data_IF_111198528903
#
_entry.id   IF_111198528903
#
_cell.length_a   1.000
_cell.length_b   1.000
_cell.length_c   1.000
_cell.angle_alpha   90.00
_cell.angle_beta   90.00
_cell.angle_gamma   90.00
#
_symmetry.space_group_name_H-M   'P 1'
#
loop_
_entity.id
_entity.type
_entity.pdbx_description
1 polymer ?
#
# COMPACT_ATOMS: atom_id res chain seq x y z
N UNK A 1 11.68 7.75 20.47
CA UNK A 1 12.23 8.64 19.21
C UNK A 1 11.32 8.80 18.10
N UNK A 2 11.31 9.98 17.58
CA UNK A 2 10.78 10.47 16.29
C UNK A 2 11.50 9.76 15.13
N UNK A 3 10.90 9.14 14.06
CA UNK A 3 11.92 8.75 12.89
C UNK A 3 12.21 9.72 12.07
N UNK A 4 12.75 10.42 11.40
CA UNK A 4 13.93 11.49 11.01
C UNK A 4 12.67 11.54 9.80
N UNK A 5 11.91 12.80 9.48
CA UNK A 5 10.74 13.21 8.78
C UNK A 5 10.93 12.77 7.41
N UNK A 6 12.39 13.37 6.91
CA UNK A 6 12.49 13.22 5.08
C UNK A 6 13.42 11.62 5.30
N UNK A 7 13.28 10.61 5.87
CA UNK A 7 13.87 9.06 5.88
C UNK A 7 12.30 8.66 5.61
N UNK A 8 11.24 9.10 6.73
CA UNK A 8 10.27 8.18 6.67
C UNK A 8 9.21 8.55 5.55
N UNK A 9 9.84 10.04 4.56
CA UNK A 9 8.97 10.52 3.37
C UNK A 9 9.43 9.74 2.67
N UNK A 10 11.07 8.99 2.37
CA UNK A 10 12.01 8.81 1.02
C UNK A 10 10.82 7.36 1.46
N UNK A 11 11.01 6.80 2.26
CA UNK A 11 10.23 5.12 2.54
C UNK A 11 8.97 4.89 2.17
N UNK A 12 7.92 5.53 2.34
CA UNK A 12 7.10 6.32 2.36
C UNK A 12 6.26 6.27 0.53
N UNK A 13 7.30 6.88 0.08
CA UNK A 13 7.48 7.43 -1.54
C UNK A 13 7.80 5.73 -2.30
N UNK A 14 8.91 5.31 -1.79
CA UNK A 14 9.31 4.03 -2.01
C UNK A 14 7.87 3.13 -2.12
N UNK A 15 7.33 2.79 -0.89
CA UNK A 15 6.31 1.56 -0.86
C UNK A 15 4.63 1.72 -1.24
N UNK A 16 4.26 3.10 -0.96
CA UNK A 16 3.04 3.36 -1.26
C UNK A 16 2.39 2.79 -2.35
N UNK A 17 3.06 3.22 -3.21
CA UNK A 17 2.67 2.71 -4.74
C UNK A 17 2.46 1.53 -4.92
N UNK A 18 3.15 0.71 -4.32
CA UNK A 18 3.46 -1.53 -4.27
C UNK A 18 2.48 -1.44 -3.21
N UNK A 19 1.83 -0.93 -2.04
CA UNK A 19 1.13 -1.57 -1.40
C UNK A 19 -0.28 -1.05 -1.60
N UNK A 20 -0.82 0.25 -2.73
CA UNK A 20 -1.85 0.22 -3.52
C UNK A 20 -1.80 -0.78 -4.67
N UNK A 21 -1.06 -1.42 -5.10
CA UNK A 21 -1.17 -2.06 -6.38
C UNK A 21 -1.36 -3.41 -5.79
N UNK A 22 -0.36 -3.80 -4.52
CA UNK A 22 -1.15 -4.89 -4.10
C UNK A 22 -2.32 -5.07 -3.31
N UNK A 23 -3.43 -4.12 -2.90
CA UNK A 23 -4.61 -3.88 -2.59
C UNK A 23 -5.13 -4.21 -3.96
N UNK A 24 -5.17 -4.05 -4.76
CA UNK A 24 -5.85 -4.00 -5.99
C UNK A 24 -5.46 -5.50 -6.58
N UNK A 25 -3.81 -5.63 -6.86
CA UNK A 25 -3.58 -7.50 -6.97
C UNK A 25 -4.63 -8.23 -6.36
N UNK A 26 -4.75 -7.62 -4.98
CA UNK A 26 -5.41 -8.91 -3.78
C UNK A 26 -7.22 -8.79 -4.50
N UNK A 27 -7.11 -7.75 -4.86
CA UNK A 27 -9.10 -7.54 -4.94
C UNK A 27 -9.75 -8.50 -6.47
N UNK A 28 -8.66 -8.18 -7.45
CA UNK A 28 -9.15 -9.07 -8.40
C UNK A 28 -9.04 -10.50 -8.34
N UNK A 29 -8.18 -10.98 -7.50
CA UNK A 29 -7.76 -11.98 -6.77
C UNK A 29 -8.82 -12.56 -5.99
N UNK A 30 -9.88 -11.89 -5.58
CA UNK A 30 -10.89 -12.12 -4.59
C UNK A 30 -10.22 -12.81 -3.48
N UNK A 31 -8.68 -12.56 -2.91
CA UNK A 31 -8.53 -12.79 -1.65
C UNK A 31 -9.27 -12.49 -0.76
N UNK A 32 -9.37 -13.85 0.12
CA UNK A 32 -10.19 -14.05 1.78
C UNK A 32 -9.69 -13.01 2.91
N UNK A 33 -7.86 -12.23 2.35
CA UNK A 33 -7.68 -11.55 3.30
C UNK A 33 -8.09 -9.91 2.87
N UNK A 34 -8.65 -9.90 1.86
CA UNK A 34 -8.71 -8.94 1.18
C UNK A 34 -10.41 -8.62 1.59
N UNK A 35 -11.18 -7.50 2.11
CA UNK A 35 -12.45 -6.43 2.56
C UNK A 35 -12.27 -5.21 2.49
N UNK A 36 -13.75 -4.74 1.32
CA UNK A 36 -13.98 -3.66 1.49
C UNK A 36 -15.20 -3.29 1.87
N UNK A 37 -15.37 -2.13 3.08
CA UNK A 37 -16.52 -1.60 3.39
C UNK A 37 -16.86 -0.44 2.82
N UNK A 38 -18.30 -0.50 2.34
CA UNK A 38 -18.57 0.83 1.16
C UNK A 38 -19.19 2.27 2.49
N UNK A 39 -20.04 1.67 3.85
CA UNK A 39 -20.49 2.77 4.40
C UNK A 39 -18.70 3.06 4.49
N UNK A 40 -17.88 3.26 5.26
CA UNK A 40 -16.90 4.06 5.35
C UNK A 40 -15.31 4.16 4.01
N UNK A 41 -15.88 3.72 2.93
CA UNK A 41 -15.07 3.82 1.42
C UNK A 41 -14.09 3.03 2.43
N UNK A 42 -13.80 2.14 2.72
CA UNK A 42 -12.57 1.35 3.19
C UNK A 42 -12.67 0.31 2.57
N UNK A 43 -10.99 0.56 1.98
CA UNK A 43 -10.12 -1.06 1.64
C UNK A 43 -9.06 -1.43 2.66
N UNK A 44 -9.22 -3.04 3.05
CA UNK A 44 -8.39 -3.51 4.31
C UNK A 44 -7.71 -4.52 3.54
N UNK A 45 -6.71 -5.00 3.85
CA UNK A 45 -5.66 -6.21 3.62
C UNK A 45 -4.80 -6.55 4.66
N UNK A 46 -5.20 -7.87 5.33
CA UNK A 46 -4.16 -8.54 6.21
C UNK A 46 -2.99 -9.38 5.07
N UNK A 47 -2.18 -8.53 5.54
CA UNK A 47 -1.16 -9.35 4.55
C UNK A 47 0.37 -9.66 5.67
N UNK A 48 0.09 -10.81 5.78
CA UNK A 48 1.35 -11.52 7.39
C UNK A 48 1.13 -10.73 8.63
N UNK A 49 2.24 -10.25 8.90
CA UNK A 49 2.50 -9.38 9.90
C UNK A 49 1.89 -7.72 9.86
N UNK A 50 1.39 -7.14 8.79
CA UNK A 50 1.32 -6.22 8.43
C UNK A 50 -0.45 -6.16 7.99
N UNK A 51 -1.06 -4.82 8.63
CA UNK A 51 -2.64 -4.74 8.06
C UNK A 51 -2.28 -3.28 7.01
N UNK A 52 -2.87 -3.68 6.04
CA UNK A 52 -3.29 -2.47 4.63
C UNK A 52 -4.40 -1.93 4.79
N UNK A 53 -4.30 -0.49 5.38
CA UNK A 53 -5.48 0.01 5.04
C UNK A 53 -6.02 1.44 4.24
N UNK A 54 -6.60 1.85 3.60
CA UNK A 54 -6.83 2.63 2.79
C UNK A 54 -8.51 2.98 2.22
N UNK A 55 -8.39 4.19 2.73
CA UNK A 55 -9.95 4.96 2.38
C UNK A 55 -9.95 5.76 1.13
N UNK A 56 -9.44 5.89 0.65
CA UNK A 56 -9.63 7.20 -0.57
C UNK A 56 -8.62 8.01 -0.79
N UNK A 57 -8.79 8.20 0.55
CA UNK A 57 -7.36 9.59 0.67
C UNK A 57 -6.08 9.23 1.54
N UNK A 58 -6.23 8.85 2.54
CA UNK A 58 -5.67 8.21 3.27
C UNK A 58 -4.93 6.72 3.64
N UNK A 59 -3.64 6.39 3.08
CA UNK A 59 -2.90 5.15 3.04
C UNK A 59 -2.34 4.63 4.52
N UNK A 60 -2.84 3.81 5.23
CA UNK A 60 -2.09 2.84 6.03
C UNK A 60 -0.99 1.67 6.50
N UNK A 61 -0.30 1.74 7.27
CA UNK A 61 0.47 0.54 6.95
C UNK A 61 0.69 0.09 8.43
N UNK A 62 -0.35 -0.75 9.28
CA UNK A 62 -0.02 -1.24 10.44
C UNK A 62 0.85 -2.51 11.03
N UNK A 63 1.42 -2.24 11.82
CA UNK A 63 2.09 -3.93 12.51
C UNK A 63 1.04 -4.29 13.48
N UNK A 64 0.48 -5.51 12.86
CA UNK A 64 -0.63 -6.41 13.58
C UNK A 64 -0.24 -7.33 15.13
N UNK A 65 1.12 -7.20 15.31
CA UNK A 65 1.41 -7.68 16.30
C UNK A 65 1.18 -6.95 17.47
N UNK A 66 2.28 -5.64 17.41
CA UNK A 66 1.78 -4.60 18.31
C UNK A 66 0.88 -3.25 18.29
N UNK A 67 0.05 -3.53 16.92
CA UNK A 67 -0.83 -2.22 16.52
C UNK A 67 -0.26 -1.18 15.96
N UNK A 68 0.47 -0.81 16.22
CA UNK A 68 1.82 0.30 16.36
C UNK A 68 1.76 0.67 14.58
N UNK A 69 1.10 2.05 14.19
CA UNK A 69 1.03 2.46 13.07
C UNK A 69 2.40 2.82 12.40
N UNK A 70 2.91 1.84 11.58
CA UNK A 70 4.33 2.32 11.00
C UNK A 70 4.51 3.07 9.61
N UNK A 71 3.20 3.41 8.68
CA UNK A 71 3.16 4.24 7.83
C UNK A 71 1.79 5.10 7.92
N UNK A 72 1.88 6.51 7.63
CA UNK A 72 0.27 7.10 7.49
C UNK A 72 0.86 8.01 6.32
N UNK A 73 0.09 8.09 5.11
CA UNK A 73 0.37 8.83 3.76
C UNK A 73 -0.82 8.88 3.08
N UNK A 74 -0.46 10.63 2.87
CA UNK A 74 -1.86 10.71 1.82
C UNK A 74 -1.78 10.70 0.21
N UNK A 75 -2.39 10.66 -0.47
CA UNK A 75 -1.82 10.58 -2.19
C UNK A 75 -2.82 11.52 -3.03
N UNK A 76 -1.94 12.77 -3.37
CA UNK A 76 -2.49 13.64 -4.18
C UNK A 76 -2.15 13.03 -5.67
N UNK A 77 -2.93 12.85 -6.69
CA UNK A 77 -2.70 12.76 -8.25
C UNK A 77 -2.00 14.33 -8.70
N UNK A 78 -0.76 14.04 -9.30
CA UNK A 78 -0.05 14.92 -10.13
C UNK A 78 -0.96 14.82 -11.67
N UNK A 79 -1.36 16.57 -11.55
CA UNK A 79 -2.45 16.41 -13.08
C UNK A 79 -1.54 16.71 -14.42
N UNK A 80 -0.19 16.90 -14.04
CA UNK A 80 0.53 16.61 -15.40
C UNK A 80 1.35 15.21 -15.85
N UNK A 81 1.60 14.39 -14.77
CA UNK A 81 2.64 13.10 -14.98
C UNK A 81 1.45 12.18 -14.80
N UNK A 82 0.44 12.50 -13.93
CA UNK A 82 -0.85 11.37 -13.29
C UNK A 82 0.14 10.69 -12.50
N UNK A 83 0.56 10.26 -12.19
CA UNK A 83 1.48 9.98 -10.89
C UNK A 83 0.59 10.67 -9.57
N UNK A 84 0.75 9.60 -8.49
CA UNK A 84 0.50 10.42 -7.12
C UNK A 84 1.66 10.46 -5.89
N UNK A 85 1.63 11.73 -5.79
CA UNK A 85 2.44 12.40 -5.38
C UNK A 85 2.28 11.66 -3.42
N UNK A 86 3.22 10.87 -2.93
CA UNK A 86 2.56 10.72 -1.49
C UNK A 86 3.48 11.37 -0.36
N UNK A 87 2.37 12.11 0.10
CA UNK A 87 2.88 12.60 1.67
C UNK A 87 2.59 12.05 2.88
N UNK A 88 4.27 11.91 3.56
CA UNK A 88 3.98 10.74 4.79
C UNK A 88 3.19 12.12 6.09
N UNK A 89 2.92 11.38 7.22
CA UNK A 89 2.33 12.12 8.05
C UNK A 89 3.66 11.27 9.41
N UNK A 90 3.21 12.10 10.30
CA UNK A 90 4.39 11.81 11.42
C UNK A 90 3.47 10.57 12.18
N UNK A 91 4.49 9.29 12.70
CA UNK A 91 4.17 8.41 13.56
C UNK A 91 5.43 8.03 14.32
N UNK A 92 5.48 7.16 15.07
CA UNK A 92 6.32 6.78 16.69
C UNK A 92 7.45 6.28 15.83
N UNK A 93 7.25 4.87 15.21
CA UNK A 93 8.41 3.69 15.28
C UNK A 93 8.55 4.23 13.34
N UNK A 94 7.70 5.00 12.41
CA UNK A 94 7.96 4.86 10.85
C UNK A 94 8.44 3.23 10.49
N UNK A 95 8.37 3.42 9.40
CA UNK A 95 8.82 2.30 8.23
C UNK A 95 10.22 1.50 8.66
N UNK A 96 10.57 0.46 8.97
CA UNK A 96 11.60 -0.43 9.28
C UNK A 96 12.52 -0.04 7.98
N UNK A 97 13.56 -0.85 8.22
CA UNK A 97 14.23 -0.73 6.60
C UNK A 97 14.08 -2.43 6.15
N UNK A 98 13.77 -3.09 6.89
CA UNK A 98 13.17 -4.35 6.23
C UNK A 98 11.24 -4.19 6.31
N UNK A 99 10.89 -3.19 6.43
CA UNK A 99 9.63 -3.13 5.92
C UNK A 99 9.95 -3.01 4.63
N UNK A 100 10.92 -1.47 4.40
CA UNK A 100 11.22 -0.98 2.53
C UNK A 100 11.52 -2.36 2.05
N UNK A 101 12.18 -2.89 1.99
CA UNK A 101 12.84 -4.48 1.82
C UNK A 101 12.06 -5.21 1.52
N UNK A 102 10.73 -5.68 2.10
CA UNK A 102 9.35 -6.42 1.81
C UNK A 102 8.87 -5.60 0.58
N UNK A 103 8.58 -4.49 0.87
CA UNK A 103 7.46 -3.67 -0.77
C UNK A 103 8.15 -2.91 -1.72
N UNK A 104 9.55 -2.59 -1.51
CA UNK A 104 10.13 -2.33 -2.72
C UNK A 104 11.19 -3.84 -3.36
N UNK A 105 10.45 -4.97 -3.04
CA UNK A 105 11.00 -6.09 -3.72
C UNK A 105 10.83 -6.35 -4.76
N UNK A 106 12.00 -6.50 -5.99
CA UNK A 106 11.16 -6.55 -7.32
C UNK A 106 10.57 -7.34 -7.69
N UNK A 107 10.36 -9.09 -6.98
CA UNK A 107 9.97 -10.41 -7.27
C UNK A 107 8.76 -10.01 -6.66
N UNK A 108 8.05 -9.27 -5.77
CA UNK A 108 6.85 -8.68 -5.61
C UNK A 108 5.86 -8.17 -6.33
N UNK A 109 7.03 -6.99 -7.18
CA UNK A 109 6.34 -5.78 -8.18
C UNK A 109 6.05 -6.52 -9.04
N UNK A 110 6.78 -7.34 -9.54
CA UNK A 110 6.66 -8.16 -10.78
C UNK A 110 5.53 -9.19 -10.92
N UNK A 111 5.26 -9.98 -9.62
CA UNK A 111 4.04 -11.02 -9.34
C UNK A 111 2.78 -10.17 -9.01
N UNK A 112 2.58 -8.76 -8.69
CA UNK A 112 1.41 -7.47 -8.63
C UNK A 112 1.47 -7.67 -10.25
N UNK A 113 2.14 -6.73 -11.17
CA UNK A 113 2.28 -6.41 -12.49
C UNK A 113 1.56 -7.66 -13.15
N UNK A 114 1.68 -8.97 -12.87
CA UNK A 114 1.83 -10.37 -13.67
C UNK A 114 -0.08 -10.49 -13.29
N UNK A 115 -0.35 -9.99 -12.20
CA UNK A 115 -1.39 -10.63 -11.72
C UNK A 115 -2.85 -9.47 -12.02
N UNK A 116 -2.11 -8.10 -12.32
CA UNK A 116 -3.09 -7.37 -13.02
C UNK A 116 -3.09 -7.09 -14.31
N UNK A 117 -1.88 -7.69 -15.39
CA UNK A 117 -2.14 -8.03 -16.58
C UNK A 117 -3.26 -9.41 -16.60
N UNK A 118 -3.08 -10.15 -16.24
CA UNK A 118 -3.34 -11.79 -16.59
C UNK A 118 -5.25 -11.13 -16.28
N UNK A 119 -5.37 -10.58 -15.41
CA UNK A 119 -6.74 -9.99 -15.09
C UNK A 119 -7.53 -9.21 -15.90
N UNK A 120 -6.91 -7.93 -16.46
CA UNK A 120 -7.45 -7.20 -17.54
C UNK A 120 -7.16 -8.26 -18.80
N UNK A 121 -6.55 -9.09 -19.59
CA UNK A 121 -6.48 -10.00 -20.36
C UNK A 121 -7.65 -11.17 -20.51
N UNK A 122 -8.12 -11.28 -19.43
CA UNK A 122 -9.12 -12.26 -19.27
C UNK A 122 -10.53 -11.50 -19.58
N UNK A 123 -10.77 -10.43 -18.74
CA UNK A 123 -11.62 -9.65 -18.73
C UNK A 123 -12.25 -8.91 -20.32
N UNK A 124 -10.81 -8.88 -20.97
CA UNK A 124 -11.02 -8.91 -22.86
C UNK A 124 -11.60 -9.74 -23.45
N UNK A 125 -11.82 -10.76 -22.95
CA UNK A 125 -11.87 -12.02 -23.54
C UNK A 125 -13.54 -12.06 -23.38
N UNK A 126 -14.18 -11.72 -22.19
CA UNK A 126 -15.36 -11.94 -22.28
C UNK A 126 -16.11 -10.71 -22.46
#
# INVERSE_FOLDING_TARGET
MIVNAEIQQQRTSLIAPTLIALLKAKKVLKSPDYSYNAEKNQTTLVNGEHLIIFNGFYLKLIDKQTGIEKMIATGTRNQITGDIDWKTHSVSLGLSSEDVKKYDNPSLIVYIKQTLLNAYSLNAKN
#
